data_IF_478969255209
#
_entry.id   IF_478969255209
#
_cell.length_a   1.000
_cell.length_b   1.000
_cell.length_c   1.000
_cell.angle_alpha   90.00
_cell.angle_beta   90.00
_cell.angle_gamma   90.00
#
_symmetry.space_group_name_H-M   'P 1'
#
loop_
_entity.id
_entity.type
_entity.pdbx_description
1 polymer ?
#
# COMPACT_ATOMS: atom_id res chain seq x y z
N UNK A 1 -41.10 12.21 9.83
CA UNK A 1 -40.50 11.30 9.91
C UNK A 1 -39.49 12.03 8.10
N UNK A 2 -40.50 13.23 7.75
CA UNK A 2 -39.53 13.89 6.58
C UNK A 2 -38.91 15.08 6.98
N UNK A 3 -39.02 16.06 8.23
CA UNK A 3 -38.66 17.41 9.06
C UNK A 3 -37.13 16.21 9.58
N UNK A 4 -36.68 15.24 9.87
CA UNK A 4 -35.34 15.08 10.29
C UNK A 4 -34.59 13.99 9.25
N UNK A 5 -34.76 14.01 8.10
CA UNK A 5 -33.93 13.81 7.01
C UNK A 5 -33.66 14.87 6.02
N UNK A 6 -34.59 15.55 5.85
CA UNK A 6 -33.96 17.11 5.56
C UNK A 6 -33.09 18.03 6.29
N UNK A 7 -33.31 17.92 7.54
CA UNK A 7 -31.98 18.48 8.32
C UNK A 7 -30.87 17.54 8.53
N UNK A 8 -30.90 16.69 8.48
CA UNK A 8 -29.64 15.08 7.98
C UNK A 8 -29.11 15.78 7.05
N UNK A 9 -29.69 16.01 5.60
CA UNK A 9 -29.09 16.84 4.60
C UNK A 9 -28.77 17.49 4.81
N UNK A 10 -29.20 18.77 5.41
CA UNK A 10 -28.37 20.22 5.51
C UNK A 10 -27.21 19.98 6.36
N UNK A 11 -27.36 19.19 7.62
CA UNK A 11 -26.24 19.29 8.35
C UNK A 11 -25.24 18.63 7.56
N UNK A 12 -25.39 17.83 6.81
CA UNK A 12 -24.29 17.20 5.70
C UNK A 12 -23.88 18.08 4.77
N UNK A 13 -24.37 18.63 4.34
CA UNK A 13 -24.34 19.68 3.36
C UNK A 13 -23.51 20.74 3.75
N UNK A 14 -23.39 21.45 4.92
CA UNK A 14 -22.75 22.07 5.83
C UNK A 14 -21.69 21.61 6.20
N UNK A 15 -20.97 20.25 6.92
CA UNK A 15 -20.03 19.70 6.92
C UNK A 15 -19.38 19.45 5.58
N UNK A 16 -19.79 19.08 5.13
CA UNK A 16 -19.08 19.25 3.50
C UNK A 16 -18.48 20.29 3.46
N UNK A 17 -19.20 21.81 3.34
CA UNK A 17 -18.96 22.99 3.08
C UNK A 17 -17.68 23.44 4.19
N UNK A 18 -18.00 23.25 5.30
CA UNK A 18 -16.93 23.78 6.24
C UNK A 18 -15.78 22.76 6.31
N UNK A 19 -15.68 21.46 5.81
CA UNK A 19 -14.40 21.13 5.62
C UNK A 19 -13.74 21.25 4.39
N UNK A 20 -14.54 21.67 3.41
CA UNK A 20 -13.51 21.96 2.02
C UNK A 20 -13.33 23.76 2.47
N UNK A 21 -14.00 24.53 3.38
CA UNK A 21 -13.07 25.81 3.93
C UNK A 21 -11.87 25.55 4.72
N UNK A 22 -11.56 24.59 4.83
CA UNK A 22 -10.45 23.89 6.11
C UNK A 22 -9.72 23.08 5.12
N UNK A 23 -9.94 23.03 4.10
CA UNK A 23 -8.81 21.87 3.08
C UNK A 23 -7.62 22.71 2.81
N UNK A 24 -5.98 22.63 2.38
CA UNK A 24 -5.52 22.85 1.76
C UNK A 24 -5.53 23.48 0.07
N UNK A 25 -6.60 22.72 -0.97
CA UNK A 25 -6.92 22.98 -1.71
C UNK A 25 -7.70 24.80 -1.28
N UNK A 26 -8.45 25.16 -0.54
CA UNK A 26 -8.71 26.12 -0.30
C UNK A 26 -8.26 27.21 -0.29
N UNK A 27 -6.78 26.91 0.60
CA UNK A 27 -5.88 27.98 0.35
C UNK A 27 -5.39 28.71 -0.56
N UNK A 28 -5.77 27.99 -2.13
CA UNK A 28 -5.29 28.53 -3.19
C UNK A 28 -6.52 29.70 -3.59
N UNK A 29 -7.51 29.70 -2.85
CA UNK A 29 -8.37 30.76 -3.55
C UNK A 29 -8.77 31.99 -2.40
N UNK A 30 -7.73 31.95 -1.65
CA UNK A 30 -7.74 33.11 -0.62
C UNK A 30 -6.96 33.60 -0.74
N UNK A 31 -6.39 35.21 -0.03
CA UNK A 31 -5.38 36.09 0.31
C UNK A 31 -4.77 35.72 1.28
N UNK A 32 -3.82 36.57 2.13
CA UNK A 32 -2.78 36.39 3.02
C UNK A 32 -3.88 36.90 4.40
N UNK A 33 -4.95 37.62 3.90
CA UNK A 33 -6.07 38.13 4.89
C UNK A 33 -7.16 37.44 4.83
N UNK A 34 -7.32 36.25 4.67
CA UNK A 34 -8.24 34.86 4.12
C UNK A 34 -9.88 35.42 3.03
N UNK A 35 -9.23 36.70 2.37
CA UNK A 35 -10.73 36.68 1.26
C UNK A 35 -9.87 36.40 -0.12
N UNK A 36 -11.18 36.04 -0.44
CA UNK A 36 -11.35 35.38 -2.56
C UNK A 36 -10.22 36.52 -3.13
N UNK A 37 -9.23 35.69 -3.50
CA UNK A 37 -8.59 36.05 -4.38
C UNK A 37 -8.86 36.19 -6.03
N UNK A 38 -9.73 36.17 -6.44
CA UNK A 38 -10.41 36.12 -7.86
C UNK A 38 -10.03 34.96 -8.23
N UNK A 39 -9.56 34.19 -8.28
CA UNK A 39 -9.27 32.92 -8.72
C UNK A 39 -10.33 31.92 -9.22
N UNK A 40 -10.94 31.45 -10.32
CA UNK A 40 -11.90 30.37 -10.38
C UNK A 40 -11.08 29.05 -10.25
N UNK A 41 -12.33 27.84 -9.66
CA UNK A 41 -11.92 26.61 -10.07
C UNK A 41 -10.79 26.09 -11.19
N UNK A 42 -11.29 26.65 -12.32
CA UNK A 42 -11.20 26.57 -13.66
C UNK A 42 -9.70 26.97 -13.71
N UNK A 43 -9.18 28.04 -13.33
CA UNK A 43 -8.20 28.69 -13.17
C UNK A 43 -6.87 27.95 -12.41
N UNK A 44 -7.15 27.15 -11.51
CA UNK A 44 -6.06 26.48 -10.70
C UNK A 44 -6.29 25.12 -10.64
N UNK A 45 -7.21 24.63 -11.05
CA UNK A 45 -7.83 23.34 -11.68
C UNK A 45 -7.90 22.81 -12.86
N UNK A 46 -7.58 23.73 -14.10
CA UNK A 46 -8.71 23.91 -15.12
C UNK A 46 -10.02 22.98 -15.61
N UNK A 47 -10.53 22.84 -16.58
CA UNK A 47 -11.36 22.64 -16.78
C UNK A 47 -12.24 21.09 -16.56
N UNK A 48 -11.49 20.67 -15.62
CA UNK A 48 -12.23 19.05 -15.11
C UNK A 48 -13.07 19.16 -14.12
N UNK A 49 -13.86 18.38 -14.12
CA UNK A 49 -15.07 18.99 -13.23
C UNK A 49 -14.98 18.13 -12.15
N UNK A 50 -14.59 19.03 -11.12
CA UNK A 50 -14.42 18.77 -9.66
C UNK A 50 -15.81 18.08 -8.59
N UNK A 51 -16.10 17.29 -8.33
CA UNK A 51 -17.19 16.60 -7.27
C UNK A 51 -16.97 17.07 -6.11
N UNK A 52 -17.62 17.66 -5.42
CA UNK A 52 -17.27 17.78 -3.65
C UNK A 52 -18.41 17.21 -3.30
N UNK A 53 -18.41 16.31 -2.30
CA UNK A 53 -19.08 15.54 -1.55
C UNK A 53 -18.86 15.05 -0.65
N UNK A 54 -19.18 14.13 0.48
CA UNK A 54 -18.90 13.69 1.81
C UNK A 54 -18.11 11.95 1.46
N UNK A 55 -16.67 12.86 1.93
CA UNK A 55 -15.60 11.75 1.70
C UNK A 55 -15.02 11.14 2.71
N UNK A 56 -15.24 11.57 3.75
CA UNK A 56 -14.15 11.34 5.24
C UNK A 56 -14.83 9.63 5.86
N UNK A 57 -15.74 9.00 5.17
CA UNK A 57 -15.98 7.61 5.06
C UNK A 57 -14.91 6.64 4.55
N UNK A 58 -14.92 6.95 3.30
CA UNK A 58 -13.63 6.44 2.49
C UNK A 58 -12.35 6.62 2.72
N UNK A 59 -12.19 8.02 2.90
CA UNK A 59 -10.79 8.80 3.65
C UNK A 59 -10.10 7.83 5.09
N UNK A 60 -11.31 7.59 5.82
CA UNK A 60 -11.27 6.82 6.64
C UNK A 60 -10.94 5.52 6.80
N UNK A 61 -11.28 4.60 5.98
CA UNK A 61 -11.09 3.55 5.24
C UNK A 61 -9.80 3.28 4.89
N UNK A 62 -9.26 4.36 3.93
CA UNK A 62 -8.07 4.40 3.46
C UNK A 62 -7.08 4.36 4.28
N UNK A 63 -7.07 5.06 5.40
CA UNK A 63 -6.20 5.57 6.54
C UNK A 63 -6.21 3.95 7.10
N UNK A 64 -7.09 3.15 7.32
CA UNK A 64 -7.21 2.10 7.77
C UNK A 64 -6.65 0.83 7.07
N UNK A 65 -7.23 0.70 5.95
CA UNK A 65 -5.81 -0.12 4.88
C UNK A 65 -5.03 -0.26 4.93
N UNK A 66 -4.43 1.06 5.20
CA UNK A 66 -2.68 1.27 5.49
C UNK A 66 -2.58 0.32 6.39
N UNK A 67 -2.90 0.27 7.67
CA UNK A 67 -2.86 -0.19 8.76
C UNK A 67 -2.63 -1.85 8.50
N UNK A 68 -3.95 -2.38 7.74
CA UNK A 68 -4.26 -3.68 7.58
C UNK A 68 -3.52 -4.11 6.37
N UNK A 69 -3.02 -3.45 5.70
CA UNK A 69 -2.25 -4.19 4.66
C UNK A 69 -0.60 -3.85 5.57
N UNK A 70 -0.31 -3.30 6.53
CA UNK A 70 1.46 -3.45 7.23
C UNK A 70 1.01 -4.55 7.95
N UNK A 71 0.08 -5.05 8.40
CA UNK A 71 -0.20 -6.09 9.10
C UNK A 71 -0.64 -7.64 8.43
N UNK A 72 -0.67 -7.44 7.04
CA UNK A 72 -1.21 -8.37 5.61
C UNK A 72 0.79 -8.90 5.48
N UNK A 73 1.29 -7.76 5.36
CA UNK A 73 2.80 -7.95 4.78
C UNK A 73 3.65 -8.24 6.08
N UNK A 74 3.37 -8.21 7.56
CA UNK A 74 4.13 -9.13 8.37
C UNK A 74 3.52 -11.01 8.65
N UNK A 75 2.30 -10.47 8.21
CA UNK A 75 1.61 -11.71 8.32
C UNK A 75 2.36 -13.07 7.73
N UNK A 76 2.01 -12.47 6.35
CA UNK A 76 2.82 -13.03 4.97
C UNK A 76 4.71 -13.50 5.41
N UNK A 77 5.37 -12.82 5.66
CA UNK A 77 6.59 -12.70 6.25
C UNK A 77 6.37 -14.08 7.07
N UNK A 78 5.31 -14.25 8.21
CA UNK A 78 5.09 -15.19 9.38
C UNK A 78 4.91 -16.57 8.41
N UNK A 79 4.03 -16.90 7.46
CA UNK A 79 3.83 -17.87 6.80
C UNK A 79 4.97 -18.57 5.69
N UNK A 80 5.61 -17.67 5.41
CA UNK A 80 6.72 -17.74 4.38
C UNK A 80 8.08 -18.13 4.95
N UNK A 81 8.01 -17.32 6.47
CA UNK A 81 9.63 -17.32 6.36
C UNK A 81 10.10 -18.94 6.70
N UNK A 82 9.05 -19.96 7.24
CA UNK A 82 9.57 -21.28 7.76
C UNK A 82 9.46 -22.30 6.27
N UNK A 83 9.57 -21.32 5.19
CA UNK A 83 8.75 -22.35 4.22
C UNK A 83 10.62 -23.06 3.49
N UNK A 84 11.41 -22.58 3.67
CA UNK A 84 12.58 -23.51 3.08
C UNK A 84 13.60 -23.61 4.51
N UNK A 85 13.79 -22.82 5.42
CA UNK A 85 14.21 -22.58 6.55
C UNK A 85 13.87 -23.71 7.70
N UNK A 86 12.58 -24.21 7.79
CA UNK A 86 11.92 -25.30 8.76
C UNK A 86 12.19 -26.57 8.27
N UNK A 87 12.80 -26.95 6.68
CA UNK A 87 13.22 -28.31 6.36
C UNK A 87 14.89 -28.83 6.79
N UNK A 88 15.31 -27.56 6.66
CA UNK A 88 17.42 -27.39 7.31
C UNK A 88 17.13 -28.68 8.15
N UNK A 89 16.27 -29.06 9.19
CA UNK A 89 16.74 -29.47 10.28
C UNK A 89 16.29 -31.20 10.16
N UNK A 90 16.10 -31.71 8.91
CA UNK A 90 15.82 -33.01 8.74
C UNK A 90 15.22 -33.95 8.28
N UNK A 91 14.29 -32.81 7.14
CA UNK A 91 13.01 -32.99 6.04
C UNK A 91 13.84 -33.13 4.80
N UNK A 92 14.82 -32.20 4.90
CA UNK A 92 16.03 -31.70 3.45
C UNK A 92 16.55 -32.92 3.11
N UNK A 93 17.34 -33.67 3.68
CA UNK A 93 17.54 -34.97 3.23
C UNK A 93 16.72 -35.89 2.49
N UNK A 94 15.65 -35.98 2.88
CA UNK A 94 14.71 -36.84 2.42
C UNK A 94 13.74 -36.16 0.95
N UNK A 95 13.54 -35.01 0.84
CA UNK A 95 12.99 -33.99 -0.41
C UNK A 95 14.40 -34.22 -1.24
N UNK A 96 15.41 -33.30 -0.77
CA UNK A 96 16.65 -33.53 -1.82
C UNK A 96 17.24 -34.68 -2.50
N UNK A 97 16.85 -35.48 -1.77
CA UNK A 97 17.25 -36.95 -2.31
C UNK A 97 16.18 -37.70 -3.34
N UNK A 98 14.76 -37.11 -3.49
CA UNK A 98 13.88 -37.69 -4.55
C UNK A 98 14.18 -37.05 -5.43
N UNK A 99 13.49 -37.60 -6.45
CA UNK A 99 13.29 -37.37 -8.31
C UNK A 99 13.63 -35.97 -8.64
N UNK A 100 12.57 -35.80 -8.10
CA UNK A 100 11.78 -34.00 -7.77
C UNK A 100 11.95 -33.25 -6.74
N UNK A 101 12.59 -33.78 -5.89
CA UNK A 101 12.57 -32.98 -4.72
C UNK A 101 13.46 -31.38 -5.15
N UNK A 102 15.05 -31.22 -5.74
CA UNK A 102 15.20 -30.17 -6.08
C UNK A 102 14.56 -29.46 -7.24
N UNK A 103 13.65 -29.89 -7.96
CA UNK A 103 13.59 -28.86 -8.89
C UNK A 103 12.15 -28.76 -8.66
N UNK A 104 10.60 -29.66 -8.80
CA UNK A 104 9.34 -29.16 -9.21
C UNK A 104 9.16 -28.68 -7.74
N UNK A 105 8.95 -29.72 -6.56
CA UNK A 105 8.95 -29.65 -5.03
C UNK A 105 9.77 -27.55 -4.34
N UNK A 106 10.67 -27.70 -4.83
CA UNK A 106 11.22 -26.13 -4.87
C UNK A 106 10.44 -24.95 -5.78
N UNK A 107 9.80 -25.10 -6.86
CA UNK A 107 8.98 -24.31 -7.74
C UNK A 107 7.50 -24.41 -7.08
N UNK A 108 6.88 -25.79 -6.57
CA UNK A 108 5.81 -25.76 -6.13
C UNK A 108 5.65 -24.90 -4.75
N UNK A 109 6.92 -24.58 -4.21
CA UNK A 109 6.74 -23.42 -2.86
C UNK A 109 6.71 -22.67 -3.16
N UNK A 110 8.07 -22.05 -4.01
CA UNK A 110 7.50 -20.95 -4.76
C UNK A 110 6.42 -20.35 -5.13
N UNK A 111 5.70 -21.16 -5.98
CA UNK A 111 4.58 -20.69 -6.55
C UNK A 111 3.34 -20.70 -5.28
N UNK A 112 3.31 -21.71 -4.41
CA UNK A 112 2.50 -21.84 -3.53
C UNK A 112 2.42 -19.92 -2.48
N UNK A 113 4.17 -19.98 -1.98
CA UNK A 113 4.13 -18.90 -1.68
C UNK A 113 3.53 -17.09 -2.29
N UNK A 114 3.61 -17.09 -3.56
CA UNK A 114 2.98 -16.71 -4.53
C UNK A 114 1.54 -16.16 -4.18
N UNK A 115 1.00 -17.56 -4.75
CA UNK A 115 -0.33 -17.75 -4.49
C UNK A 115 -1.03 -17.10 -2.99
N UNK A 116 -0.10 -17.39 -2.15
CA UNK A 116 -0.97 -17.03 -0.65
C UNK A 116 -0.90 -15.81 -0.37
N UNK A 117 0.25 -15.06 -1.06
CA UNK A 117 0.46 -13.34 -1.01
C UNK A 117 -0.51 -13.12 -1.81
N UNK A 118 -0.87 -13.77 -3.14
CA UNK A 118 -2.20 -12.95 -3.84
C UNK A 118 -3.33 -12.57 -3.21
N UNK A 119 -3.94 -14.03 -2.89
CA UNK A 119 -4.98 -14.34 -2.15
C UNK A 119 -5.19 -13.70 -0.93
N UNK A 120 -4.08 -13.78 0.02
CA UNK A 120 -4.45 -12.88 1.69
C UNK A 120 -4.69 -11.40 1.15
N UNK A 121 -3.88 -10.84 0.23
CA UNK A 121 -4.28 -9.69 -0.14
C UNK A 121 -5.29 -9.27 -0.66
N UNK A 122 -5.58 -10.18 -1.56
CA UNK A 122 -7.12 -10.27 -2.10
C UNK A 122 -8.76 -10.30 -1.24
N UNK A 123 -8.15 -10.86 -0.62
CA UNK A 123 -9.26 -11.33 0.78
C UNK A 123 -8.89 -10.38 1.75
N UNK A 124 -7.76 -9.50 1.84
CA UNK A 124 -8.08 -8.59 2.80
C UNK A 124 -8.58 -6.76 2.53
N UNK A 125 -8.38 -6.80 1.14
CA UNK A 125 -8.76 -6.00 0.19
C UNK A 125 -10.30 -5.81 0.16
N UNK A 126 -10.74 -7.02 0.03
CA UNK A 126 -11.93 -7.31 -0.31
C UNK A 126 -12.72 -6.79 0.54
N UNK A 127 -12.32 -7.83 1.95
CA UNK A 127 -12.98 -7.72 3.40
C UNK A 127 -13.33 -6.22 3.67
N UNK A 128 -12.03 -5.40 3.67
CA UNK A 128 -12.23 -3.63 3.88
C UNK A 128 -13.17 -3.45 2.94
N UNK A 129 -12.81 -3.43 2.02
CA UNK A 129 -14.26 -2.51 0.81
C UNK A 129 -15.75 -3.24 1.20
N UNK A 130 -15.55 -4.60 1.55
CA UNK A 130 -16.92 -5.03 2.03
C UNK A 130 -17.61 -4.04 3.26
N UNK A 131 -17.26 -3.60 4.23
CA UNK A 131 -17.05 -3.28 5.49
C UNK A 131 -17.33 -1.80 4.80
N UNK A 132 -16.81 -1.53 3.92
CA UNK A 132 -16.73 0.09 3.86
C UNK A 132 -18.48 0.42 2.75
N UNK A 133 -18.65 -0.55 2.46
CA UNK A 133 -19.96 -0.54 1.60
C UNK A 133 -20.89 -0.72 2.68
N UNK A 134 -21.11 -1.45 3.11
CA UNK A 134 -21.80 -1.94 4.01
C UNK A 134 -22.54 -0.56 5.02
N UNK A 135 -21.15 0.33 5.77
CA UNK A 135 -21.28 1.33 6.72
C UNK A 135 -21.83 2.42 5.33
N UNK A 136 -20.91 3.02 4.63
CA UNK A 136 -20.96 4.19 3.67
C UNK A 136 -21.57 4.35 2.44
N UNK A 137 -21.97 2.84 2.00
CA UNK A 137 -22.39 2.66 0.66
C UNK A 137 -21.64 3.13 -0.11
N UNK A 138 -22.05 3.45 -1.19
CA UNK A 138 -21.40 3.95 -2.76
C UNK A 138 -21.29 5.69 -2.87
N UNK A 139 -22.01 6.35 -1.70
CA UNK A 139 -21.76 7.86 -1.44
C UNK A 139 -20.25 8.11 -1.56
N UNK A 140 -20.08 9.39 -2.44
CA UNK A 140 -18.62 9.76 -1.91
C UNK A 140 -17.02 9.19 -2.96
N UNK A 141 -18.01 7.62 -3.35
CA UNK A 141 -16.41 7.92 -4.64
C UNK A 141 -15.76 8.17 -5.51
N UNK A 142 -17.35 8.88 -5.95
CA UNK A 142 -16.53 10.17 -7.16
C UNK A 142 -16.05 11.01 -7.02
N UNK A 143 -16.40 10.99 -5.91
CA UNK A 143 -15.95 12.67 -5.07
C UNK A 143 -14.61 12.79 -5.18
N UNK A 144 -13.74 13.91 -5.46
CA UNK A 144 -12.43 14.87 -5.30
C UNK A 144 -12.47 14.54 -3.70
N UNK A 145 -10.78 13.88 -3.55
CA UNK A 145 -10.32 14.68 -2.42
C UNK A 145 -9.77 15.79 -2.17
N UNK A 146 -9.64 16.21 -3.33
CA UNK A 146 -8.81 17.80 -3.40
C UNK A 146 -9.14 18.75 -1.98
N UNK A 147 -10.41 18.51 -1.69
CA UNK A 147 -11.39 19.76 -0.85
C UNK A 147 -11.69 18.75 0.71
N UNK A 148 -10.66 17.55 0.52
CA UNK A 148 -11.10 16.90 2.02
C UNK A 148 -10.42 17.16 3.20
N UNK A 149 -10.90 16.90 4.60
CA UNK A 149 -10.30 17.68 5.76
C UNK A 149 -8.81 17.86 5.53
N UNK A 150 -8.32 18.43 6.61
CA UNK A 150 -6.42 18.59 6.31
C UNK A 150 -6.17 17.01 7.21
N UNK A 151 -6.94 16.47 8.05
CA UNK A 151 -6.74 15.72 8.99
C UNK A 151 -6.98 14.10 7.95
N UNK A 152 -6.69 14.65 6.54
CA UNK A 152 -6.74 13.21 6.11
C UNK A 152 -5.60 13.30 5.27
N UNK A 153 -5.67 14.52 4.42
CA UNK A 153 -5.10 14.97 3.34
C UNK A 153 -4.04 16.25 3.78
N UNK A 154 -2.97 15.99 3.88
CA UNK A 154 -1.61 16.59 4.57
C UNK A 154 -1.11 17.50 3.07
N UNK A 155 -1.66 19.41 2.91
CA UNK A 155 -0.90 19.81 1.97
C UNK A 155 -1.63 19.83 0.48
N UNK A 156 -1.29 20.18 -0.54
CA UNK A 156 -2.02 20.57 -1.94
C UNK A 156 -1.61 19.22 -2.85
N UNK A 157 -2.42 18.81 -3.21
CA UNK A 157 -2.90 18.10 -4.50
C UNK A 157 -2.76 18.66 -5.32
N UNK A 158 -2.02 18.95 -6.80
CA UNK A 158 -1.52 19.73 -7.77
C UNK A 158 -2.84 18.79 -9.08
N UNK A 159 -3.23 17.86 -8.76
CA UNK A 159 -4.42 17.06 -9.54
C UNK A 159 -5.84 16.09 -9.06
N UNK A 160 -6.90 15.87 -9.87
CA UNK A 160 -8.14 15.93 -9.43
C UNK A 160 -8.22 14.51 -8.96
N UNK A 161 -7.95 13.73 -7.71
CA UNK A 161 -8.07 12.13 -7.62
C UNK A 161 -9.65 11.83 -6.78
N UNK A 162 -10.34 11.39 -7.34
CA UNK A 162 -11.36 10.53 -6.67
C UNK A 162 -10.81 9.70 -5.16
N UNK A 163 -12.22 9.62 -4.17
CA UNK A 163 -11.67 8.52 -3.77
C UNK A 163 -11.54 7.13 -4.24
N UNK A 164 -12.61 6.52 -5.08
CA UNK A 164 -12.37 5.51 -5.98
C UNK A 164 -11.20 4.84 -6.87
N UNK A 165 -10.58 6.09 -6.99
CA UNK A 165 -9.29 6.10 -7.70
C UNK A 165 -8.00 5.72 -6.69
N UNK A 166 -8.27 6.94 -5.61
CA UNK A 166 -6.97 6.56 -4.94
C UNK A 166 -7.12 5.18 -4.11
N UNK A 167 -8.22 4.59 -3.59
CA UNK A 167 -8.60 2.86 -2.97
C UNK A 167 -7.98 2.05 -4.08
N UNK A 168 -8.51 2.54 -5.61
CA UNK A 168 -7.65 1.34 -6.61
C UNK A 168 -6.49 1.41 -6.35
N UNK A 169 -5.37 2.49 -6.66
CA UNK A 169 -4.17 2.85 -6.59
C UNK A 169 -3.63 2.20 -4.98
N UNK A 170 -4.25 2.21 -4.11
CA UNK A 170 -4.00 1.40 -2.43
C UNK A 170 -3.60 0.14 -2.77
N UNK A 171 -5.17 -0.26 -3.29
CA UNK A 171 -4.94 -1.73 -3.26
C UNK A 171 -3.73 -2.36 -4.50
N UNK A 172 -3.78 -1.60 -5.47
CA UNK A 172 -2.46 -1.95 -6.15
C UNK A 172 -0.84 -2.13 -5.88
N UNK A 173 -0.74 -1.11 -5.09
CA UNK A 173 0.52 -0.62 -3.91
C UNK A 173 0.53 -1.90 -2.72
N UNK A 174 -0.57 -2.58 -2.11
CA UNK A 174 -0.99 -3.32 -1.75
C UNK A 174 -0.35 -4.38 -2.00
N UNK A 175 -0.50 -4.99 -3.39
CA UNK A 175 -0.14 -5.68 -4.24
C UNK A 175 1.33 -6.09 -4.12
N UNK A 176 1.81 -4.59 -4.77
CA UNK A 176 3.48 -4.70 -5.03
C UNK A 176 4.11 -4.95 -3.85
N UNK A 177 3.65 -4.73 -2.54
CA UNK A 177 3.81 -4.70 -1.18
C UNK A 177 3.96 -5.53 -0.77
N UNK A 178 3.33 -6.56 -0.82
CA UNK A 178 2.96 -7.89 -0.70
C UNK A 178 3.52 -9.32 -1.54
N UNK A 179 4.08 -8.55 -2.52
CA UNK A 179 5.03 -9.60 -3.48
C UNK A 179 6.69 -9.33 -3.32
N UNK A 180 6.51 -8.32 -3.22
CA UNK A 180 7.78 -7.66 -2.79
C UNK A 180 8.30 -8.43 -1.67
N UNK A 181 7.73 -8.88 -0.44
CA UNK A 181 7.86 -9.01 1.13
C UNK A 181 7.98 -10.70 0.28
N UNK A 182 6.98 -11.22 -0.01
CA UNK A 182 6.75 -12.90 -0.51
C UNK A 182 8.91 -12.75 -1.11
N UNK A 183 8.99 -12.48 -2.14
CA UNK A 183 10.22 -12.22 -2.70
C UNK A 183 11.46 -12.17 -1.56
N UNK A 184 11.12 -11.34 -0.23
CA UNK A 184 12.21 -10.74 0.00
C UNK A 184 12.73 -11.97 1.07
N UNK A 185 11.07 -12.24 1.72
CA UNK A 185 11.79 -13.80 2.84
C UNK A 185 11.43 -15.48 2.30
N UNK A 186 11.11 -15.13 0.69
CA UNK A 186 11.20 -16.45 -0.10
C UNK A 186 13.16 -16.70 -0.14
N UNK A 187 13.96 -15.71 -0.25
CA UNK A 187 15.19 -15.34 -0.38
C UNK A 187 15.68 -15.72 0.98
N UNK A 188 15.20 -14.86 1.99
CA UNK A 188 15.75 -15.11 3.69
C UNK A 188 15.62 -16.71 3.86
N UNK A 189 14.51 -16.81 4.06
CA UNK A 189 14.18 -18.58 3.92
C UNK A 189 15.55 -19.78 3.61
N UNK A 190 15.34 -19.62 2.13
CA UNK A 190 16.24 -19.88 1.59
C UNK A 190 18.29 -20.03 2.05
N UNK A 191 18.24 -19.20 2.69
CA UNK A 191 19.59 -18.64 2.72
C UNK A 191 20.15 -19.24 4.27
N UNK A 192 18.83 -18.95 5.67
CA UNK A 192 18.75 -19.28 6.19
C UNK A 192 18.58 -20.61 7.07
N UNK A 193 19.50 -21.31 7.68
CA UNK A 193 19.44 -22.33 8.17
C UNK A 193 18.40 -22.69 9.38
N UNK A 194 17.98 -21.38 9.96
CA UNK A 194 16.80 -21.16 11.05
C UNK A 194 15.76 -20.77 10.88
N UNK A 195 14.51 -21.03 10.85
CA UNK A 195 13.02 -20.19 10.51
C UNK A 195 12.79 -19.03 11.45
N UNK A 196 13.23 -19.09 12.77
CA UNK A 196 13.50 -17.50 13.87
C UNK A 196 14.11 -16.50 12.98
N UNK A 197 15.64 -17.17 12.71
CA UNK A 197 16.91 -15.97 11.68
C UNK A 197 15.52 -15.41 10.59
N UNK A 198 15.58 -16.47 9.48
CA UNK A 198 14.51 -16.02 8.63
C UNK A 198 13.73 -14.94 8.84
N UNK A 199 12.56 -15.12 9.48
CA UNK A 199 11.64 -14.63 10.52
C UNK A 199 12.12 -12.79 10.78
N UNK A 200 12.93 -12.84 11.65
CA UNK A 200 13.54 -11.69 12.52
C UNK A 200 14.44 -11.18 11.03
N UNK A 201 15.21 -11.62 9.68
CA UNK A 201 15.45 -10.70 9.55
C UNK A 201 14.65 -10.22 8.10
N UNK A 202 13.60 -11.02 7.74
CA UNK A 202 12.57 -10.49 7.17
C UNK A 202 12.19 -9.29 7.66
N UNK A 203 11.75 -9.29 8.86
CA UNK A 203 10.88 -8.39 9.39
C UNK A 203 11.65 -7.21 10.06
N UNK A 204 12.71 -7.39 10.10
CA UNK A 204 13.85 -6.22 9.97
C UNK A 204 13.67 -5.59 9.01
N UNK A 205 14.15 -6.32 7.83
CA UNK A 205 14.75 -5.34 6.46
C UNK A 205 12.95 -4.66 5.99
N UNK A 206 11.84 -5.42 6.08
CA UNK A 206 10.55 -4.54 6.02
C UNK A 206 10.28 -3.55 6.71
N UNK A 207 10.35 -3.46 8.21
CA UNK A 207 10.08 -2.22 9.25
C UNK A 207 11.08 -0.99 9.35
N UNK A 208 12.39 -1.76 8.70
CA UNK A 208 13.89 -0.89 9.40
C UNK A 208 13.86 0.19 8.19
N UNK A 209 13.47 0.21 6.91
CA UNK A 209 13.55 1.62 6.22
C UNK A 209 12.60 3.02 7.41
N UNK A 210 11.77 2.49 8.06
CA UNK A 210 10.85 3.39 8.68
C UNK A 210 11.77 4.19 9.68
N UNK A 211 12.70 3.98 10.17
CA UNK A 211 13.65 4.31 11.04
C UNK A 211 14.82 5.23 10.69
N UNK A 212 14.90 4.76 9.20
CA UNK A 212 16.10 5.96 8.73
C UNK A 212 15.57 7.28 8.22
N UNK A 213 16.16 8.22 9.10
CA UNK A 213 15.56 9.70 9.30
C UNK A 213 16.43 10.07 8.05
N UNK A 214 15.87 9.95 6.85
CA UNK A 214 15.77 9.93 5.35
C UNK A 214 14.78 11.48 4.92
N UNK A 215 15.56 12.48 4.76
CA UNK A 215 14.76 13.73 4.54
C UNK A 215 14.39 13.60 3.03
N UNK A 216 13.53 14.01 2.56
CA UNK A 216 13.15 14.63 0.92
C UNK A 216 14.72 15.10 0.17
N UNK A 217 15.02 15.77 0.89
CA UNK A 217 16.71 16.37 0.14
C UNK A 217 17.52 15.45 0.08
N UNK A 218 17.29 14.16 0.58
CA UNK A 218 18.31 13.41 0.14
C UNK A 218 18.03 12.79 -1.29
N UNK A 219 19.20 12.53 -1.98
CA UNK A 219 18.78 11.70 -3.32
C UNK A 219 19.15 10.15 -3.15
N UNK A 220 19.02 9.50 -1.80
CA UNK A 220 18.38 8.03 -1.90
C UNK A 220 17.09 8.38 -1.30
N UNK A 221 16.71 9.29 -0.99
CA UNK A 221 15.17 9.15 -0.79
C UNK A 221 14.21 8.24 -1.91
N UNK A 222 14.61 8.95 -3.24
CA UNK A 222 13.74 8.14 -4.17
C UNK A 222 14.12 6.42 -4.05
N UNK A 223 15.49 5.88 -3.84
CA UNK A 223 15.77 4.29 -3.89
C UNK A 223 14.79 4.07 -2.38
N UNK A 224 15.22 4.53 -1.14
CA UNK A 224 14.36 4.09 -0.42
C UNK A 224 12.63 3.94 -0.74
N UNK A 225 12.72 4.72 -0.81
CA UNK A 225 10.55 4.87 -1.65
C UNK A 225 10.22 3.63 -2.26
N UNK A 226 11.31 3.04 -3.08
CA UNK A 226 11.09 1.81 -3.32
C UNK A 226 11.08 0.53 -2.62
N UNK A 227 11.54 0.85 -1.72
CA UNK A 227 11.31 -0.35 -0.48
C UNK A 227 10.26 -0.84 -0.63
N UNK A 228 9.59 -2.08 0.34
CA UNK A 228 7.81 -2.46 0.23
C UNK A 228 7.45 -1.82 1.23
N UNK A 229 7.63 -1.49 2.36
CA UNK A 229 6.78 -0.96 2.98
C UNK A 229 6.08 0.59 3.18
N UNK A 230 6.98 1.13 1.84
CA UNK A 230 6.61 2.56 1.47
C UNK A 230 5.82 2.51 0.42
N UNK A 231 5.33 1.25 -0.19
CA UNK A 231 4.67 0.73 -1.13
C UNK A 231 3.06 1.11 -0.38
N UNK A 232 2.64 0.48 0.51
CA UNK A 232 1.31 0.77 1.53
C UNK A 232 1.58 2.32 2.24
N UNK A 233 2.98 2.64 2.97
CA UNK A 233 2.94 4.30 3.21
C UNK A 233 2.83 5.09 2.19
N UNK A 234 3.03 5.25 1.04
CA UNK A 234 2.78 6.16 -0.02
C UNK A 234 1.59 6.88 0.01
N UNK A 235 0.68 6.25 0.38
CA UNK A 235 -0.35 6.73 0.31
C UNK A 235 -1.27 7.65 2.16
N UNK A 236 -0.78 7.45 2.71
CA UNK A 236 -0.58 8.08 4.19
C UNK A 236 0.69 9.60 3.75
N UNK A 237 1.34 9.13 3.02
CA UNK A 237 1.77 10.44 2.69
C UNK A 237 2.22 11.02 1.74
N UNK A 238 1.00 11.33 1.11
CA UNK A 238 0.71 12.52 -0.13
C UNK A 238 0.45 13.51 0.13
N UNK A 239 2.00 13.81 0.43
CA UNK A 239 2.68 15.22 0.69
C UNK A 239 2.60 15.60 -1.43
N UNK A 240 2.30 16.56 -1.66
CA UNK A 240 2.42 17.39 -3.15
C UNK A 240 3.63 16.65 -3.80
N UNK A 241 5.29 16.61 -2.97
CA UNK A 241 6.39 16.55 -3.93
C UNK A 241 6.29 14.34 -4.28
N UNK A 242 4.93 13.98 -3.70
CA UNK A 242 5.33 12.81 -3.67
C UNK A 242 4.49 12.56 -4.69
N UNK A 243 3.22 12.72 -5.10
CA UNK A 243 2.26 13.03 -5.71
C UNK A 243 2.41 13.79 -7.11
N UNK A 244 3.13 14.45 -7.14
CA UNK A 244 3.75 14.99 -8.51
C UNK A 244 4.03 13.96 -9.40
N UNK A 245 4.79 12.80 -8.60
CA UNK A 245 5.59 12.27 -8.83
C UNK A 245 4.87 10.68 -8.65
N UNK A 246 3.29 11.13 -7.94
CA UNK A 246 2.71 10.07 -7.80
C UNK A 246 1.99 8.84 -8.33
N UNK A 247 1.18 9.28 -9.81
CA UNK A 247 1.20 8.36 -10.46
C UNK A 247 2.78 7.81 -11.24
N UNK A 248 3.83 8.49 -11.11
CA UNK A 248 5.19 7.86 -11.42
C UNK A 248 5.46 6.94 -10.19
N UNK A 249 4.98 7.21 -8.99
CA UNK A 249 5.28 6.01 -7.82
C UNK A 249 4.55 4.68 -8.07
N UNK A 250 3.58 4.77 -8.62
CA UNK A 250 3.09 3.43 -8.89
C UNK A 250 3.58 2.33 -9.80
N UNK A 251 4.03 3.35 -10.99
CA UNK A 251 4.59 3.13 -12.03
C UNK A 251 5.83 2.36 -11.90
N UNK A 252 6.52 2.83 -10.71
CA UNK A 252 8.04 2.48 -10.47
C UNK A 252 7.73 0.95 -8.97
N UNK A 253 6.90 1.36 -8.46
CA UNK A 253 6.48 0.02 -7.67
C UNK A 253 6.37 -1.16 -8.67
N UNK A 254 5.51 -1.26 -9.29
CA UNK A 254 5.76 -2.59 -10.11
C UNK A 254 6.71 -3.58 -10.43
N UNK A 255 7.55 -2.44 -11.33
CA UNK A 255 8.86 -3.31 -11.55
C UNK A 255 9.39 -3.33 -10.43
N UNK A 256 9.75 -2.32 -9.28
CA UNK A 256 10.66 -3.04 -7.99
C UNK A 256 9.98 -4.28 -7.21
N UNK A 257 9.10 -4.15 -7.02
CA UNK A 257 8.03 -5.51 -6.73
C UNK A 257 8.22 -6.75 -7.68
N UNK A 258 8.27 -6.71 -8.98
CA UNK A 258 8.75 -7.81 -9.73
C UNK A 258 10.34 -8.18 -10.09
N UNK A 259 11.04 -7.32 -9.26
CA UNK A 259 12.59 -7.48 -9.42
C UNK A 259 12.66 -8.35 -7.78
N UNK A 260 12.07 -7.61 -6.54
CA UNK A 260 12.21 -8.45 -5.60
C UNK A 260 11.25 -10.02 -5.30
N UNK A 261 10.28 -9.90 -6.52
CA UNK A 261 9.86 -11.49 -6.26
C UNK A 261 10.50 -12.46 -7.05
N UNK A 262 11.07 -11.31 -8.63
CA UNK A 262 11.64 -12.37 -9.54
C UNK A 262 13.52 -12.38 -9.22
N UNK A 263 13.90 -11.73 -8.27
CA UNK A 263 15.61 -12.44 -7.56
C UNK A 263 14.97 -13.48 -6.56
N UNK A 264 14.30 -12.93 -5.68
CA UNK A 264 14.07 -13.30 -4.76
C UNK A 264 13.44 -15.01 -4.86
N UNK A 265 12.75 -15.59 -5.65
CA UNK A 265 12.54 -16.59 -6.01
C UNK A 265 13.11 -17.19 -7.13
N UNK A 266 13.90 -16.21 -7.68
CA UNK A 266 15.67 -17.11 -8.45
C UNK A 266 16.40 -17.56 -7.68
N UNK A 267 17.23 -17.07 -6.82
CA UNK A 267 17.75 -16.92 -5.78
C UNK A 267 17.38 -18.69 -5.22
N UNK A 268 16.43 -18.33 -4.35
CA UNK A 268 15.77 -18.99 -3.50
C UNK A 268 15.56 -20.87 -3.62
N UNK A 269 15.20 -20.96 -5.22
CA UNK A 269 15.44 -21.90 -6.09
C UNK A 269 16.46 -22.27 -6.32
N UNK A 270 17.89 -21.50 -6.58
CA UNK A 270 19.23 -22.03 -6.83
C UNK A 270 19.95 -22.22 -5.48
N UNK A 271 19.62 -21.49 -4.52
CA UNK A 271 20.37 -21.84 -3.09
C UNK A 271 19.74 -23.61 -2.75
N UNK A 272 18.20 -23.00 -2.57
CA UNK A 272 17.99 -24.68 -1.82
C UNK A 272 18.33 -25.98 -2.86
N UNK A 273 18.46 -25.78 -4.28
CA UNK A 273 18.65 -26.84 -5.25
C UNK A 273 20.17 -27.28 -5.24
N UNK A 274 20.68 -25.94 -4.82
CA UNK A 274 22.49 -26.84 -4.03
C UNK A 274 22.95 -26.82 -3.15
N UNK A 275 21.83 -26.94 -2.15
CA UNK A 275 22.47 -27.13 -0.92
C UNK A 275 22.22 -28.34 -0.70
N UNK A 276 23.71 -29.25 -0.37
CA UNK A 276 24.09 -30.38 0.06
C UNK A 276 24.04 -31.03 1.14
N UNK A 277 23.72 -32.10 1.08
CA UNK A 277 23.22 -32.76 2.98
C UNK A 277 24.25 -32.75 3.24
N UNK A 278 24.82 -32.17 4.55
CA UNK A 278 26.20 -32.61 5.20
C UNK A 278 25.85 -34.17 6.49
#
# INVERSE_FOLDING_TARGET
GYSSAASDVYKRQIYVYQNAMQSAAFSRFSDKEGNWNGLSVSDVFGNEEIKIGYVDGWLSTSKNMVRFFIALALAVIIMLAPIFSGEYEGVDNIILTSKYGKTKCTTAKVAAGILTAILTTALVAAFNLLLALIFYGTEGLDCSILFAPSDYVEGFIPFNITCGTLLKYQILLAFTCTLSVTGITLFLSAISKNQIVALVAAIAIFLFPVLLPITEANPLFRLVGLLPIYHVLAISLLSVEQMSNGMLYAIWAIPAALLFLGVGAGISRRVFAKHQVS
#
